data_IF_650111312587
#
_entry.id   IF_650111312587
#
_cell.length_a   1.000
_cell.length_b   1.000
_cell.length_c   1.000
_cell.angle_alpha   90.00
_cell.angle_beta   90.00
_cell.angle_gamma   90.00
#
_symmetry.space_group_name_H-M   'P 1'
#
loop_
_entity.id
_entity.type
_entity.pdbx_description
1 polymer ?
#
# COMPACT_ATOMS: atom_id res chain seq x y z
N UNK A 1 16.39 2.82 -14.16
CA UNK A 1 16.34 1.68 -13.25
C UNK A 1 14.94 1.08 -12.60
N UNK A 2 14.91 -0.38 -12.68
CA UNK A 2 13.74 -0.93 -12.35
C UNK A 2 13.69 -0.62 -10.40
N UNK A 3 12.22 -0.39 -9.84
CA UNK A 3 12.18 -0.40 -8.57
C UNK A 3 12.93 -1.66 -8.02
N UNK A 4 12.64 -2.94 -8.50
CA UNK A 4 13.22 -3.96 -7.97
C UNK A 4 14.61 -4.26 -7.90
N UNK A 5 15.45 -3.56 -9.06
CA UNK A 5 16.88 -4.31 -8.29
C UNK A 5 17.20 -3.24 -7.36
N UNK A 6 17.16 -1.73 -7.86
CA UNK A 6 16.75 -0.97 -6.14
C UNK A 6 16.31 -1.91 -4.54
N UNK A 7 15.52 -2.41 -4.74
CA UNK A 7 15.18 -3.68 -3.40
C UNK A 7 15.49 -4.96 -3.71
N UNK A 8 16.37 -4.63 -4.42
CA UNK A 8 17.54 -6.36 -4.61
C UNK A 8 16.80 -7.32 -5.21
N UNK A 9 15.67 -7.15 -6.11
CA UNK A 9 15.00 -8.04 -7.17
C UNK A 9 15.15 -8.14 -8.39
N UNK A 10 14.77 -8.89 -8.98
CA UNK A 10 14.98 -9.05 -10.65
C UNK A 10 13.98 -9.44 -11.02
N UNK A 11 12.68 -10.21 -10.55
CA UNK A 11 11.61 -10.50 -10.60
C UNK A 11 10.12 -9.92 -10.01
N UNK A 12 9.39 -9.81 -11.09
CA UNK A 12 7.93 -9.45 -10.15
C UNK A 12 7.80 -10.57 -9.43
N UNK A 13 6.36 -10.37 -8.17
CA UNK A 13 6.36 -11.47 -7.14
C UNK A 13 4.99 -12.00 -7.90
N UNK A 14 3.98 -11.84 -8.58
CA UNK A 14 2.39 -12.04 -8.88
C UNK A 14 2.19 -12.49 -10.19
N UNK A 15 3.62 -12.39 -10.96
CA UNK A 15 2.89 -12.36 -12.86
C UNK A 15 2.54 -13.47 -13.29
N UNK A 16 3.11 -14.68 -12.57
CA UNK A 16 2.06 -16.13 -12.54
C UNK A 16 0.84 -16.19 -12.29
N UNK A 17 0.15 -15.84 -11.19
CA UNK A 17 -0.84 -15.57 -11.12
C UNK A 17 -1.82 -14.40 -11.57
N UNK A 18 -1.39 -13.43 -11.87
CA UNK A 18 -1.90 -12.53 -12.63
C UNK A 18 -2.25 -13.06 -14.05
N UNK A 19 -1.01 -13.62 -15.01
CA UNK A 19 -1.45 -14.00 -16.25
C UNK A 19 -2.47 -15.13 -16.04
N UNK A 20 -2.38 -15.83 -15.04
CA UNK A 20 -3.31 -17.42 -15.00
C UNK A 20 -4.83 -17.26 -14.74
N UNK A 21 -4.85 -15.93 -14.01
CA UNK A 21 -5.88 -15.76 -13.92
C UNK A 21 -6.84 -14.70 -14.65
N UNK A 22 -5.72 -13.87 -15.58
CA UNK A 22 -6.30 -13.31 -16.52
C UNK A 22 -6.88 -13.26 -17.06
N UNK A 23 -7.68 -13.33 -17.51
CA UNK A 23 -9.50 -13.95 -18.55
C UNK A 23 -9.70 -13.45 -17.87
N UNK A 24 -10.31 -14.20 -16.12
CA UNK A 24 -11.43 -14.10 -15.01
C UNK A 24 -11.09 -12.78 -14.74
N UNK A 25 -10.10 -12.25 -14.01
CA UNK A 25 -10.41 -10.92 -13.86
C UNK A 25 -10.55 -10.06 -15.11
N UNK A 26 -10.18 -9.70 -15.75
CA UNK A 26 -10.86 -8.86 -16.99
C UNK A 26 -11.95 -9.01 -17.16
N UNK A 27 -12.69 -10.39 -17.29
CA UNK A 27 -14.15 -10.61 -17.59
C UNK A 27 -15.08 -9.83 -16.35
N UNK A 28 -14.22 -9.90 -14.79
CA UNK A 28 -15.33 -9.70 -13.57
C UNK A 28 -14.93 -7.98 -13.95
N UNK A 29 -13.73 -7.41 -14.08
CA UNK A 29 -13.69 -5.87 -14.16
C UNK A 29 -14.41 -5.50 -15.06
N UNK A 30 -14.72 -5.87 -16.42
CA UNK A 30 -15.32 -5.10 -17.54
C UNK A 30 -16.98 -5.16 -17.02
N UNK A 31 -17.34 -5.96 -16.36
CA UNK A 31 -18.69 -6.19 -16.21
C UNK A 31 -19.42 -5.15 -14.87
N UNK A 32 -18.42 -5.08 -14.21
CA UNK A 32 -18.97 -4.25 -13.26
C UNK A 32 -18.13 -2.95 -12.69
N UNK A 33 -19.15 -2.40 -11.69
CA UNK A 33 -19.16 -0.95 -11.04
C UNK A 33 -17.75 -0.31 -9.89
N UNK A 34 -16.97 -0.13 -9.88
CA UNK A 34 -16.02 -0.31 -8.56
C UNK A 34 -15.91 1.02 -7.85
N UNK A 35 -15.48 1.18 -6.62
CA UNK A 35 -15.62 1.95 -5.41
C UNK A 35 -14.18 2.00 -4.80
N UNK A 36 -12.77 2.85 -5.33
CA UNK A 36 -11.97 3.03 -4.84
C UNK A 36 -11.58 3.82 -3.54
N UNK A 37 -11.85 3.48 -2.28
CA UNK A 37 -11.56 5.20 -1.32
C UNK A 37 -10.46 4.17 -1.00
N UNK A 38 -9.49 5.60 -1.04
CA UNK A 38 -8.20 6.15 -0.48
C UNK A 38 -7.19 5.85 -1.85
N UNK A 39 -8.18 6.26 -2.86
CA UNK A 39 -7.62 5.82 -4.59
C UNK A 39 -6.41 6.76 -5.08
N UNK A 40 -6.11 7.69 -4.27
CA UNK A 40 -4.89 8.13 -4.57
C UNK A 40 -3.46 8.29 -3.93
N UNK A 41 -3.68 7.48 -2.50
CA UNK A 41 -2.49 6.91 -1.92
C UNK A 41 -1.40 5.74 -2.94
N UNK A 42 -0.56 5.77 -2.40
CA UNK A 42 0.56 4.25 -3.33
C UNK A 42 -0.31 3.59 -3.42
N UNK A 43 -0.98 2.40 -2.29
CA UNK A 43 -1.64 1.11 -2.78
C UNK A 43 -3.03 1.54 -3.92
N UNK A 44 -3.75 2.83 -3.40
CA UNK A 44 -5.11 3.11 -4.00
C UNK A 44 -4.55 3.47 -5.64
N UNK A 45 -3.51 3.75 -6.06
CA UNK A 45 -2.89 4.53 -7.24
C UNK A 45 -2.87 3.30 -8.01
N UNK A 46 -1.83 1.93 -7.37
CA UNK A 46 -1.72 1.13 -7.64
C UNK A 46 -2.99 0.22 -8.62
N UNK A 47 -3.64 -0.08 -7.44
CA UNK A 47 -5.00 -0.57 -7.41
C UNK A 47 -6.24 -0.06 -8.10
N UNK A 48 -6.11 1.38 -8.84
CA UNK A 48 -6.84 1.91 -9.66
C UNK A 48 -6.28 1.95 -10.78
N UNK A 49 -5.26 1.88 -11.40
CA UNK A 49 -4.09 1.16 -12.38
C UNK A 49 -5.03 0.00 -12.37
N UNK A 50 -4.40 -0.74 -11.85
CA UNK A 50 -4.84 -1.96 -12.08
C UNK A 50 -6.86 -2.43 -12.83
N UNK A 51 -7.14 -1.58 -12.22
CA UNK A 51 -8.74 -1.97 -12.04
C UNK A 51 -8.91 -1.30 -13.78
N UNK A 52 -8.50 0.19 -13.86
CA UNK A 52 -8.33 1.03 -14.77
C UNK A 52 -8.18 0.30 -16.73
N UNK A 53 -7.24 0.05 -16.49
CA UNK A 53 -6.57 -0.71 -17.91
C UNK A 53 -7.33 -2.32 -18.41
N UNK A 54 -8.24 -2.31 -17.24
CA UNK A 54 -8.89 -3.40 -17.62
C UNK A 54 -10.65 -3.00 -18.33
N UNK A 55 -11.04 -1.98 -18.25
CA UNK A 55 -11.70 -1.07 -18.79
C UNK A 55 -12.77 -1.56 -18.26
N UNK A 56 -13.26 -1.08 -16.92
CA UNK A 56 -14.46 -1.53 -16.11
C UNK A 56 -15.71 -0.90 -16.67
N UNK A 57 -16.42 -1.14 -16.26
CA UNK A 57 -17.98 -0.67 -16.35
C UNK A 57 -18.06 0.85 -15.83
N UNK A 58 -17.87 1.19 -14.51
CA UNK A 58 -17.52 2.33 -13.84
C UNK A 58 -16.24 1.95 -12.85
N UNK A 59 -15.71 3.36 -12.49
CA UNK A 59 -14.33 2.76 -11.62
C UNK A 59 -14.82 4.99 -11.19
N UNK A 60 -14.81 4.92 -9.73
CA UNK A 60 -14.92 6.06 -8.90
C UNK A 60 -14.14 5.49 -8.32
N UNK A 61 -13.48 7.00 -7.63
CA UNK A 61 -12.62 7.25 -6.43
C UNK A 61 -11.98 7.86 -5.72
N UNK A 62 -12.01 7.70 -4.56
CA UNK A 62 -12.53 8.92 -3.22
C UNK A 62 -10.73 8.99 -2.58
N UNK A 63 -10.77 10.02 -2.32
CA UNK A 63 -9.70 9.90 -1.84
C UNK A 63 -9.58 12.14 -0.50
N UNK A 64 -9.14 11.92 0.26
CA UNK A 64 -9.32 13.33 1.08
C UNK A 64 -7.82 14.22 0.25
N UNK A 65 -7.08 13.94 -0.55
CA UNK A 65 -6.13 14.49 -1.21
C UNK A 65 -6.66 14.91 -2.67
N UNK A 66 -6.95 16.02 -2.49
CA UNK A 66 -6.72 16.74 -4.13
C UNK A 66 -5.83 16.69 -4.80
N UNK A 67 -4.60 16.85 -4.39
CA UNK A 67 -3.81 17.06 -4.91
C UNK A 67 -3.18 16.30 -5.88
N UNK A 68 -2.82 14.73 -4.76
CA UNK A 68 -2.68 13.27 -5.48
C UNK A 68 -3.95 12.77 -6.00
N UNK A 69 -5.31 13.04 -6.44
CA UNK A 69 -6.09 12.86 -7.06
C UNK A 69 -6.28 13.28 -8.65
N UNK A 70 -5.72 14.79 -8.95
CA UNK A 70 -4.92 15.29 -9.58
C UNK A 70 -4.27 14.44 -10.84
N UNK A 71 -3.17 14.37 -9.54
CA UNK A 71 -1.77 13.57 -10.51
C UNK A 71 -2.11 12.08 -11.05
N UNK A 72 -3.12 11.41 -10.03
CA UNK A 72 -3.50 10.04 -10.23
C UNK A 72 -4.25 10.08 -11.87
N UNK A 73 -5.22 11.56 -12.23
CA UNK A 73 -6.12 11.15 -13.49
C UNK A 73 -4.93 11.82 -14.63
N UNK A 74 -4.03 12.49 -14.24
CA UNK A 74 -3.08 12.74 -15.42
C UNK A 74 -1.68 11.42 -15.87
N UNK A 75 -1.78 10.74 -14.51
CA UNK A 75 -1.15 9.91 -14.63
C UNK A 75 -1.78 8.62 -15.81
N UNK A 76 -3.12 8.28 -15.36
CA UNK A 76 -3.77 7.46 -16.18
C UNK A 76 -3.90 7.67 -17.60
N UNK A 77 -4.50 9.15 -17.84
CA UNK A 77 -4.44 9.65 -19.18
C UNK A 77 -3.20 9.63 -19.89
N UNK A 78 -1.68 9.64 -19.24
CA UNK A 78 -1.00 9.94 -20.37
C UNK A 78 -0.28 8.18 -19.84
N UNK A 79 -0.72 7.16 -19.33
CA UNK A 79 -0.31 5.63 -19.48
C UNK A 79 -1.30 4.81 -20.21
N UNK A 80 -2.31 5.40 -19.86
CA UNK A 80 -3.69 4.36 -20.54
C UNK A 80 -4.08 4.52 -21.54
N UNK A 81 -4.11 6.29 -21.26
CA UNK A 81 -5.67 6.88 -22.23
C UNK A 81 -6.68 7.26 -21.38
N UNK A 82 -7.65 7.23 -22.56
CA UNK A 82 -9.36 7.24 -21.88
C UNK A 82 -9.70 5.67 -22.41
N UNK A 83 -10.38 5.26 -21.06
CA UNK A 83 -11.23 3.99 -20.87
C UNK A 83 -12.90 4.71 -21.15
N UNK A 84 -13.62 3.51 -21.50
CA UNK A 84 -14.66 3.38 -22.13
C UNK A 84 -15.67 3.44 -21.29
N UNK A 85 -15.63 2.88 -20.05
CA UNK A 85 -16.25 3.19 -19.10
C UNK A 85 -16.81 4.15 -18.05
N UNK A 86 -17.40 4.43 -16.84
CA UNK A 86 -17.57 5.69 -16.45
C UNK A 86 -16.60 5.77 -15.38
N UNK A 87 -15.48 6.88 -15.71
CA UNK A 87 -14.08 6.93 -14.73
C UNK A 87 -14.38 8.64 -14.04
N UNK A 88 -14.61 8.86 -12.29
CA UNK A 88 -15.27 9.54 -12.04
C UNK A 88 -13.94 9.54 -10.96
N UNK A 89 -13.60 11.00 -9.88
CA UNK A 89 -13.02 11.07 -8.86
C UNK A 89 -13.48 12.26 -8.43
N UNK A 90 -13.61 11.62 -7.15
CA UNK A 90 -14.27 12.82 -6.10
C UNK A 90 -13.34 12.95 -4.46
N UNK A 91 -12.98 14.48 -4.29
CA UNK A 91 -11.82 15.09 -3.66
C UNK A 91 -12.62 14.96 -2.00
N UNK A 92 -13.32 13.97 -1.46
CA UNK A 92 -13.63 13.92 -0.20
C UNK A 92 -13.50 12.93 0.89
N UNK A 93 -13.63 13.18 2.49
CA UNK A 93 -13.40 12.31 3.07
C UNK A 93 -14.22 11.06 3.13
N UNK A 94 -14.33 9.95 3.04
CA UNK A 94 -14.93 8.81 3.61
C UNK A 94 -16.02 8.45 4.64
N UNK A 95 -15.35 9.45 5.96
CA UNK A 95 -16.04 9.80 6.74
C UNK A 95 -17.19 10.67 7.17
N UNK A 96 -17.66 11.66 6.03
CA UNK A 96 -17.99 12.44 5.98
C UNK A 96 -19.92 12.03 5.33
N UNK A 97 -20.41 13.18 5.18
CA UNK A 97 -22.22 13.06 5.06
C UNK A 97 -21.93 13.06 3.42
N UNK A 98 -20.90 13.56 2.96
CA UNK A 98 -20.73 14.32 1.40
C UNK A 98 -19.94 12.73 0.97
N UNK A 99 -19.71 12.03 1.44
CA UNK A 99 -19.88 10.61 1.15
C UNK A 99 -20.56 9.51 1.14
N UNK A 100 -21.56 9.96 2.30
CA UNK A 100 -22.96 9.13 2.24
C UNK A 100 -23.99 9.58 0.78
N UNK A 101 -24.13 11.15 0.77
CA UNK A 101 -24.51 11.62 -0.61
C UNK A 101 -24.23 10.63 -1.95
N UNK A 102 -22.67 10.83 -2.11
CA UNK A 102 -22.04 10.03 -3.17
C UNK A 102 -22.56 8.67 -2.79
N UNK A 103 -22.82 7.97 -2.16
CA UNK A 103 -23.10 6.35 -1.93
C UNK A 103 -24.47 6.12 -2.53
N UNK A 104 -25.26 7.09 -1.94
CA UNK A 104 -26.97 7.16 -2.70
C UNK A 104 -27.01 7.56 -3.66
N UNK A 105 -26.10 8.74 -4.51
CA UNK A 105 -26.56 8.79 -5.80
C UNK A 105 -25.68 8.19 -7.04
N UNK A 106 -24.59 7.73 -6.39
CA UNK A 106 -23.57 6.89 -7.79
C UNK A 106 -23.95 5.83 -8.01
N UNK A 107 -23.84 5.36 -6.48
CA UNK A 107 -24.16 3.51 -6.19
C UNK A 107 -25.33 2.87 -6.68
N UNK A 108 -25.80 1.71 -6.71
CA UNK A 108 -24.98 0.72 -6.24
C UNK A 108 -23.47 0.49 -6.81
N UNK A 109 -22.39 -0.05 -6.17
CA UNK A 109 -21.04 -0.50 -6.73
C UNK A 109 -20.86 -2.02 -6.34
N UNK A 110 -20.52 -2.99 -7.64
CA UNK A 110 -20.22 -4.66 -7.18
C UNK A 110 -19.29 -4.50 -6.03
N UNK A 111 -18.45 -4.00 -6.36
CA UNK A 111 -16.68 -3.82 -5.71
C UNK A 111 -16.46 -2.69 -5.03
N UNK A 112 -16.03 -2.57 -3.70
CA UNK A 112 -15.76 -1.48 -3.09
C UNK A 112 -14.36 -1.76 -2.42
N UNK A 113 -13.44 -1.25 -2.87
CA UNK A 113 -11.92 -1.59 -2.43
C UNK A 113 -11.92 -0.25 -1.32
N UNK A 114 -11.46 -0.69 0.29
CA UNK A 114 -10.60 0.40 0.71
C UNK A 114 -9.59 0.21 1.35
N UNK A 115 -8.74 1.51 1.04
CA UNK A 115 -7.64 1.37 0.72
C UNK A 115 -6.93 2.53 1.64
N UNK A 116 -8.31 3.43 2.21
CA UNK A 116 -7.83 4.35 3.08
C UNK A 116 -6.73 3.84 4.37
N UNK A 117 -6.25 4.53 5.63
CA UNK A 117 -5.51 4.39 6.15
C UNK A 117 -4.11 5.23 6.91
N UNK A 118 -4.21 5.56 8.00
CA UNK A 118 -3.15 5.95 8.22
C UNK A 118 -2.37 4.74 9.22
N UNK A 119 -0.83 4.55 8.80
CA UNK A 119 -0.31 3.82 8.59
C UNK A 119 1.48 4.26 9.17
N UNK A 120 1.36 5.19 9.84
CA UNK A 120 2.77 5.74 10.50
C UNK A 120 2.43 5.08 11.85
N UNK A 121 3.68 4.56 12.54
CA UNK A 121 4.15 3.77 13.98
C UNK A 121 4.07 5.29 14.59
N UNK A 122 4.85 6.33 14.60
CA UNK A 122 4.97 7.40 15.06
C UNK A 122 3.92 7.79 15.32
N UNK A 123 2.65 8.26 14.55
CA UNK A 123 1.52 8.69 15.04
C UNK A 123 0.98 8.34 16.11
N UNK A 124 1.17 6.88 16.25
CA UNK A 124 0.61 7.09 18.29
C UNK A 124 1.49 8.34 19.44
N UNK A 125 2.03 8.65 19.28
CA UNK A 125 3.12 9.60 20.30
C UNK A 125 2.28 10.67 20.65
N UNK A 126 1.10 11.22 19.48
CA UNK A 126 0.71 12.63 19.92
C UNK A 126 -0.60 11.30 19.77
N UNK A 127 -1.37 12.05 20.98
CA UNK A 127 -2.92 11.37 21.63
C UNK A 127 -3.93 12.24 20.20
N UNK A 128 -4.00 12.99 19.86
CA UNK A 128 -4.84 13.47 18.37
C UNK A 128 -4.81 12.99 17.58
N UNK A 129 -3.46 12.44 16.83
CA UNK A 129 -3.35 11.66 15.68
C UNK A 129 -3.45 10.32 16.01
N UNK A 130 -3.26 9.80 17.60
CA UNK A 130 -3.96 8.70 17.54
C UNK A 130 -5.03 8.38 17.15
N UNK A 131 -5.57 9.14 17.74
CA UNK A 131 -7.51 9.11 17.94
C UNK A 131 -8.27 9.15 16.42
N UNK A 132 -7.23 10.41 15.62
CA UNK A 132 -7.22 10.25 14.06
C UNK A 132 -6.87 8.70 13.64
N UNK A 133 -6.17 7.98 14.05
CA UNK A 133 -5.48 6.93 13.08
C UNK A 133 -7.40 6.17 13.84
N UNK A 134 -7.67 5.86 14.67
CA UNK A 134 -8.65 4.74 14.99
C UNK A 134 -10.08 5.49 14.43
N UNK A 135 -10.04 6.24 14.39
CA UNK A 135 -11.18 7.34 13.38
C UNK A 135 -10.78 6.68 11.61
N UNK A 136 -10.03 6.83 11.27
CA UNK A 136 -9.59 6.38 10.11
C UNK A 136 -9.41 5.02 9.59
N UNK A 137 -8.95 4.47 10.95
CA UNK A 137 -8.14 2.75 10.48
C UNK A 137 -9.44 1.78 11.03
N UNK A 138 -10.16 2.09 12.31
CA UNK A 138 -11.18 1.40 12.13
C UNK A 138 -12.89 2.12 12.41
N UNK A 139 -13.32 2.87 12.65
CA UNK A 139 -14.70 3.56 12.44
C UNK A 139 -15.31 3.92 11.16
N UNK A 140 -14.21 4.68 10.76
CA UNK A 140 -14.88 5.08 9.23
C UNK A 140 -14.84 3.60 7.75
N UNK A 141 -14.00 2.56 8.44
CA UNK A 141 -13.91 1.04 7.23
C UNK A 141 -15.04 0.90 8.00
N UNK A 142 -15.81 0.58 9.20
CA UNK A 142 -16.83 -0.26 9.50
C UNK A 142 -18.16 0.54 8.63
N UNK A 143 -18.30 1.82 9.00
CA UNK A 143 -19.01 3.01 8.36
C UNK A 143 -19.48 2.73 6.76
N UNK A 144 -18.22 2.63 6.13
CA UNK A 144 -18.22 2.65 4.61
C UNK A 144 -18.50 0.98 4.55
N UNK A 145 -17.71 -0.15 4.85
CA UNK A 145 -18.43 -1.38 5.04
C UNK A 145 -19.75 -1.23 4.82
N UNK A 146 -20.83 -0.92 5.97
CA UNK A 146 -22.22 -0.79 6.43
C UNK A 146 -22.79 -0.39 5.19
N UNK A 147 -22.31 1.15 4.67
CA UNK A 147 -22.85 1.42 3.92
C UNK A 147 -23.15 1.16 2.51
N UNK A 148 -21.51 0.03 1.97
CA UNK A 148 -21.64 -0.98 0.86
C UNK A 148 -22.37 -1.66 0.86
N UNK A 149 -22.88 -2.62 2.10
CA UNK A 149 -23.69 -3.41 2.20
C UNK A 149 -24.80 -3.07 1.96
N UNK A 150 -25.32 -1.73 2.90
CA UNK A 150 -26.66 -1.46 2.78
C UNK A 150 -27.30 -1.08 1.13
N UNK A 151 -26.11 -0.52 0.49
CA UNK A 151 -26.17 -0.38 -0.71
C UNK A 151 -26.18 -1.39 -1.96
N UNK A 152 -25.98 -2.67 -1.86
CA UNK A 152 -26.49 -4.02 -2.14
C UNK A 152 -24.47 -4.51 -2.87
N UNK A 153 -23.69 -3.94 -2.48
CA UNK A 153 -22.15 -4.17 -2.89
C UNK A 153 -22.25 -5.85 -3.24
N UNK A 154 -21.59 -6.40 -3.72
CA UNK A 154 -21.63 -7.89 -3.89
C UNK A 154 -19.86 -8.06 -3.04
N UNK A 155 -18.96 -7.32 -2.95
CA UNK A 155 -17.73 -7.65 -2.39
C UNK A 155 -17.19 -6.12 -1.82
N UNK A 156 -16.62 -6.53 -0.72
CA UNK A 156 -15.95 -5.64 0.21
C UNK A 156 -14.50 -6.12 0.43
N UNK A 157 -13.30 -4.97 -0.33
CA UNK A 157 -12.41 -5.23 -0.03
C UNK A 157 -11.37 -4.38 0.85
N UNK A 158 -10.75 -4.53 1.87
CA UNK A 158 -10.26 -3.91 2.97
C UNK A 158 -8.49 -3.96 2.85
N UNK A 159 -7.94 -3.26 2.35
CA UNK A 159 -6.19 -3.31 2.84
C UNK A 159 -6.09 -3.64 4.36
N UNK A 160 -5.29 -4.50 4.75
CA UNK A 160 -4.56 -4.57 6.31
C UNK A 160 -2.77 -4.43 6.04
N UNK A 161 -2.24 -5.04 7.30
CA UNK A 161 -1.02 -5.06 6.93
C UNK A 161 -0.18 -6.41 8.09
N UNK A 162 1.01 -6.50 7.91
CA UNK A 162 1.48 -7.58 8.10
C UNK A 162 1.49 -7.35 9.80
N UNK A 163 1.62 -6.04 10.27
CA UNK A 163 1.73 -5.20 11.58
C UNK A 163 0.19 -5.93 12.27
N UNK A 164 -1.01 -6.34 11.88
CA UNK A 164 -1.40 -6.78 12.54
C UNK A 164 -1.78 -8.04 12.77
N UNK A 165 -1.00 -8.64 12.39
CA UNK A 165 -0.94 -10.58 12.57
C UNK A 165 -0.64 -10.70 14.19
N UNK A 166 -0.11 -10.01 14.60
CA UNK A 166 0.90 -10.09 15.98
C UNK A 166 0.83 -8.58 16.57
N UNK A 167 0.11 -7.47 16.85
CA UNK A 167 0.73 -6.09 17.03
C UNK A 167 1.40 -6.27 18.01
N UNK A 168 2.62 -5.47 17.76
CA UNK A 168 3.22 -4.46 19.05
C UNK A 168 3.02 -3.35 18.94
N UNK A 169 2.30 -2.61 18.50
CA UNK A 169 2.22 -0.98 18.24
C UNK A 169 0.62 -0.49 18.69
N UNK A 170 0.01 0.43 18.60
CA UNK A 170 -1.17 0.88 18.17
C UNK A 170 -1.37 1.22 16.74
N UNK A 171 -0.69 1.36 15.97
CA UNK A 171 -0.82 1.36 14.32
C UNK A 171 -1.34 -0.16 14.23
N UNK A 172 -0.68 -1.23 14.51
CA UNK A 172 -0.75 -2.87 14.04
C UNK A 172 -2.35 -3.07 14.90
N UNK A 173 -2.03 -2.41 15.92
CA UNK A 173 -3.88 -3.09 16.99
C UNK A 173 -4.45 -2.16 16.26
N UNK A 174 -4.62 -1.07 15.80
CA UNK A 174 -6.23 -0.78 15.35
C UNK A 174 -6.33 -1.03 13.95
N UNK A 175 -5.21 -1.78 13.32
CA UNK A 175 -5.74 -2.76 12.03
C UNK A 175 -6.10 -3.98 12.52
N UNK A 176 -5.31 -4.90 13.38
CA UNK A 176 -6.31 -5.88 13.98
C UNK A 176 -7.54 -6.25 14.35
N UNK A 177 -7.67 -4.71 15.10
CA UNK A 177 -9.26 -4.34 15.37
C UNK A 177 -9.90 -3.98 14.56
N UNK A 178 -9.64 -3.91 13.71
CA UNK A 178 -10.04 -3.50 12.13
C UNK A 178 -10.64 -4.89 11.47
N UNK A 179 -9.66 -5.65 11.44
CA UNK A 179 -9.80 -7.04 10.60
C UNK A 179 -10.97 -7.52 11.70
N UNK A 180 -10.67 -7.49 13.32
CA UNK A 180 -12.16 -8.56 13.93
C UNK A 180 -13.42 -7.89 13.71
N UNK A 181 -13.43 -6.65 13.57
CA UNK A 181 -14.82 -6.32 12.94
C UNK A 181 -14.86 -6.53 11.53
N UNK A 182 -14.48 -6.65 10.76
CA UNK A 182 -14.65 -7.48 9.18
C UNK A 182 -14.76 -8.30 9.11
N UNK A 183 -14.33 -9.29 10.12
CA UNK A 183 -14.64 -10.47 10.91
C UNK A 183 -15.89 -11.00 11.00
N UNK A 184 -16.40 -10.10 12.08
CA UNK A 184 -17.98 -9.84 12.27
C UNK A 184 -18.78 -9.51 11.67
N UNK A 185 -18.63 -8.67 10.18
CA UNK A 185 -19.44 -8.08 9.31
C UNK A 185 -19.48 -8.89 8.08
N UNK A 186 -18.70 -9.77 8.00
CA UNK A 186 -18.55 -11.15 7.23
C UNK A 186 -19.54 -12.14 7.09
N UNK A 187 -20.48 -12.04 7.99
CA UNK A 187 -21.50 -12.58 8.11
C UNK A 187 -22.73 -12.37 7.27
N UNK A 188 -22.90 -10.85 7.01
CA UNK A 188 -23.65 -10.40 5.97
C UNK A 188 -23.45 -9.82 4.74
N UNK A 189 -22.09 -9.94 4.72
CA UNK A 189 -21.29 -9.50 3.65
C UNK A 189 -20.06 -9.72 3.09
N UNK A 190 -19.91 -10.22 1.61
CA UNK A 190 -18.58 -10.74 1.34
C UNK A 190 -17.44 -9.76 0.97
N UNK A 191 -16.15 -10.31 2.27
CA UNK A 191 -15.05 -9.47 2.61
C UNK A 191 -13.98 -10.28 2.61
N UNK A 192 -13.12 -9.47 1.79
CA UNK A 192 -11.49 -10.48 1.53
C UNK A 192 -10.68 -9.37 2.13
N UNK A 193 -9.21 -9.73 2.60
CA UNK A 193 -8.40 -8.51 2.96
C UNK A 193 -7.02 -8.91 2.06
N UNK A 194 -6.39 -8.16 1.93
CA UNK A 194 -4.64 -8.24 2.33
C UNK A 194 -3.89 -7.83 3.29
N UNK A 195 -2.80 -8.49 3.86
CA UNK A 195 -1.42 -8.23 4.74
C UNK A 195 -0.63 -8.03 3.92
N UNK A 196 0.29 -6.95 3.59
CA UNK A 196 1.52 -6.58 3.05
C UNK A 196 2.60 -6.38 3.41
N UNK A 197 3.77 -6.60 2.74
CA UNK A 197 4.92 -6.08 3.20
C UNK A 197 5.11 -4.97 3.25
N UNK A 198 6.41 -4.24 3.14
CA UNK A 198 6.63 -2.76 3.23
C UNK A 198 6.31 -2.31 1.41
N UNK A 199 5.82 -1.25 0.98
CA UNK A 199 5.56 -1.25 -0.35
C UNK A 199 6.97 0.04 -0.36
N UNK A 200 7.79 -0.79 -1.29
CA UNK A 200 8.88 0.25 -1.61
C UNK A 200 7.97 1.55 -2.65
N UNK A 201 9.00 2.85 -2.03
CA UNK A 201 9.04 4.30 -2.34
C UNK A 201 7.42 4.82 -2.08
N UNK A 202 6.52 3.93 -1.12
CA UNK A 202 4.97 4.60 -0.67
C UNK A 202 5.11 5.76 -0.08
N UNK A 203 4.09 6.82 -0.51
CA UNK A 203 4.40 8.33 0.02
C UNK A 203 4.60 7.71 1.78
N UNK A 204 5.27 9.10 2.04
CA UNK A 204 5.72 8.80 3.58
C UNK A 204 6.84 7.98 3.78
N UNK A 205 7.23 7.01 3.62
CA UNK A 205 8.03 5.69 3.45
C UNK A 205 9.47 6.46 3.71
N UNK A 206 10.42 5.74 4.52
CA UNK A 206 11.87 6.21 4.32
C UNK A 206 11.82 6.26 2.56
N UNK A 207 12.21 5.34 2.31
CA UNK A 207 12.22 5.22 0.39
C UNK A 207 11.63 6.56 -0.38
N UNK A 208 10.83 6.41 0.12
CA UNK A 208 9.96 7.69 -0.55
C UNK A 208 10.95 9.18 -0.19
N UNK A 209 11.35 9.25 0.96
CA UNK A 209 12.19 10.54 1.53
C UNK A 209 13.93 10.41 0.99
N UNK A 210 13.98 9.51 0.49
CA UNK A 210 15.14 9.55 -0.41
C UNK A 210 14.87 9.99 -1.85
N UNK A 211 13.83 10.59 -2.27
CA UNK A 211 13.63 10.80 -3.77
C UNK A 211 13.74 12.54 -3.29
N UNK A 212 13.07 12.86 -1.92
CA UNK A 212 12.78 13.77 -1.84
C UNK A 212 14.22 14.52 -1.38
N UNK A 213 15.13 13.38 -0.23
CA UNK A 213 16.23 14.37 0.14
C UNK A 213 17.12 14.44 -1.31
N UNK A 214 17.61 13.38 -2.51
CA UNK A 214 18.10 13.48 -3.52
C UNK A 214 17.96 14.58 -4.28
N UNK A 215 16.67 15.11 -4.83
CA UNK A 215 16.50 16.09 -5.33
C UNK A 215 16.54 17.72 -4.76
N UNK A 216 16.29 17.57 -3.29
CA UNK A 216 17.06 18.56 -2.55
C UNK A 216 18.67 18.72 -2.07
N UNK A 217 19.49 18.06 -3.11
CA UNK A 217 20.59 17.58 -2.83
C UNK A 217 21.23 17.88 -1.21
N UNK A 218 20.44 16.71 -0.15
CA UNK A 218 20.50 16.63 0.93
C UNK A 218 21.00 15.42 1.59
N UNK A 219 21.63 15.17 2.60
CA UNK A 219 21.68 13.59 2.66
C UNK A 219 21.20 12.81 2.86
N UNK A 220 21.55 11.42 3.01
CA UNK A 220 21.01 10.46 3.27
C UNK A 220 20.97 9.79 4.82
N UNK A 221 19.75 8.97 5.23
CA UNK A 221 19.69 9.01 6.65
C UNK A 221 19.02 7.53 6.82
N UNK A 222 19.07 6.52 7.20
CA UNK A 222 18.77 4.94 7.21
C UNK A 222 19.88 3.82 8.04
N UNK A 223 18.61 3.41 8.92
CA UNK A 223 18.77 2.27 9.95
C UNK A 223 19.39 1.36 9.09
N UNK A 224 20.61 0.72 9.82
CA UNK A 224 21.53 -0.66 8.93
C UNK A 224 21.55 -1.75 9.68
N UNK A 225 20.19 -1.62 10.54
CA UNK A 225 20.20 -3.25 11.04
C UNK A 225 19.10 -3.94 11.05
N UNK A 226 17.87 -3.22 10.31
CA UNK A 226 16.33 -3.15 10.31
C UNK A 226 16.15 -3.75 9.01
N UNK A 227 15.89 -5.05 8.96
CA UNK A 227 15.55 -5.74 7.48
C UNK A 227 14.01 -5.88 7.11
N UNK A 228 13.77 -5.44 6.10
CA UNK A 228 12.47 -5.94 5.75
C UNK A 228 12.21 -6.47 4.26
N UNK A 229 10.94 -6.92 3.82
CA UNK A 229 10.63 -7.80 2.97
C UNK A 229 9.73 -6.34 2.08
N UNK A 230 10.32 -6.13 0.97
CA UNK A 230 9.37 -5.28 0.26
C UNK A 230 8.63 -5.40 -1.23
N UNK A 231 7.72 -5.33 -0.93
CA UNK A 231 7.27 -5.27 -2.41
C UNK A 231 6.89 -3.67 -3.15
N UNK A 232 7.00 -4.06 -4.95
CA UNK A 232 6.70 -3.14 -5.57
C UNK A 232 5.26 -2.63 -5.64
N UNK A 233 4.99 -1.02 -5.82
CA UNK A 233 3.79 -0.62 -5.81
C UNK A 233 2.61 -1.06 -7.02
N UNK A 234 3.29 -1.66 -8.74
CA UNK A 234 2.66 -2.83 -8.82
C UNK A 234 2.02 -3.87 -7.70
N UNK A 235 2.99 -4.69 -8.12
CA UNK A 235 2.60 -5.83 -7.05
C UNK A 235 1.46 -5.31 -5.74
N UNK A 236 1.70 -4.47 -5.43
CA UNK A 236 0.66 -3.74 -4.18
C UNK A 236 -0.56 -3.70 -4.58
N UNK A 237 -0.79 -3.21 -5.96
CA UNK A 237 -2.05 -3.21 -6.49
C UNK A 237 -2.88 -4.72 -7.49
N UNK A 238 -1.60 -6.16 -7.47
CA UNK A 238 -1.97 -6.61 -8.37
C UNK A 238 -2.79 -7.71 -6.76
N UNK A 239 -1.46 -7.57 -5.97
CA UNK A 239 -2.35 -8.28 -4.37
C UNK A 239 -3.71 -7.97 -3.98
N UNK A 240 -3.92 -6.99 -4.06
CA UNK A 240 -5.01 -5.90 -3.63
C UNK A 240 -6.04 -6.68 -4.60
N UNK A 241 -5.92 -6.83 -5.89
CA UNK A 241 -7.25 -6.92 -7.31
C UNK A 241 -7.44 -8.81 -7.28
N UNK A 242 -6.21 -9.16 -6.61
CA UNK A 242 -6.15 -11.18 -6.70
C UNK A 242 -7.25 -11.49 -5.59
N UNK A 243 -6.83 -10.55 -4.23
CA UNK A 243 -7.78 -10.51 -2.93
C UNK A 243 -9.20 -10.11 -3.26
N UNK A 244 -9.69 -8.92 -3.90
CA UNK A 244 -10.98 -8.34 -4.08
C UNK A 244 -11.17 -9.15 -5.12
N UNK A 245 -10.98 -9.72 -6.13
CA UNK A 245 -11.79 -10.04 -7.11
C UNK A 245 -11.51 -11.62 -7.24
N UNK A 246 -10.85 -12.54 -6.46
CA UNK A 246 -10.62 -13.75 -6.15
C UNK A 246 -10.68 -14.24 -5.25
N UNK A 247 -10.83 -13.37 -4.15
CA UNK A 247 -10.55 -14.17 -2.60
C UNK A 247 -12.22 -14.49 -2.03
N UNK A 248 -12.08 -15.33 -1.17
CA UNK A 248 -13.71 -15.99 -0.83
C UNK A 248 -13.68 -15.05 0.50
N UNK A 249 -15.15 -15.32 0.77
CA UNK A 249 -15.36 -14.35 1.89
C UNK A 249 -14.52 -14.98 3.37
N UNK A 250 -13.67 -13.84 3.56
CA UNK A 250 -13.32 -13.63 4.98
C UNK A 250 -11.14 -14.28 5.11
N UNK A 251 -11.32 -14.11 3.00
CA UNK A 251 -9.73 -14.47 2.79
C UNK A 251 -8.90 -13.57 3.03
N UNK A 252 -7.82 -13.61 3.73
CA UNK A 252 -6.71 -12.33 3.73
C UNK A 252 -5.30 -12.72 2.94
N UNK A 253 -5.11 -12.13 2.05
CA UNK A 253 -4.54 -12.73 1.22
C UNK A 253 -2.85 -11.96 1.34
N UNK A 254 -1.72 -12.79 1.44
CA UNK A 254 -0.45 -12.03 1.68
C UNK A 254 0.68 -12.83 0.34
N UNK A 255 1.56 -12.03 0.42
CA UNK A 255 2.64 -12.49 -0.37
C UNK A 255 3.57 -13.95 0.26
N UNK A 256 3.54 -14.99 -1.05
CA UNK A 256 4.67 -16.06 0.46
C UNK A 256 5.81 -15.26 -0.10
N UNK A 257 6.56 -15.74 1.18
CA UNK A 257 7.94 -16.05 1.18
C UNK A 257 8.25 -16.91 0.90
N UNK A 258 9.00 -16.75 -0.41
CA UNK A 258 9.93 -17.53 -1.50
C UNK A 258 11.57 -16.90 -1.24
N UNK A 259 12.31 -17.00 -2.25
CA UNK A 259 13.38 -16.97 -2.81
C UNK A 259 13.68 -15.62 -4.01
N UNK A 260 12.55 -15.39 -4.26
CA UNK A 260 11.80 -13.77 -4.69
C UNK A 260 11.81 -12.93 -3.46
N UNK A 261 11.42 -13.05 -2.51
CA UNK A 261 11.26 -11.76 -1.53
C UNK A 261 11.88 -12.08 -0.76
N UNK A 262 12.78 -11.24 -0.64
CA UNK A 262 14.22 -11.30 0.38
C UNK A 262 14.43 -10.12 1.02
N UNK A 263 15.18 -10.21 2.92
CA UNK A 263 15.24 -9.26 2.91
C UNK A 263 16.61 -8.47 3.13
N UNK A 264 15.95 -6.87 2.83
CA UNK A 264 17.20 -6.10 2.62
C UNK A 264 17.30 -5.01 3.92
N UNK A 265 18.19 -4.57 3.99
CA UNK A 265 17.98 -3.25 5.29
C UNK A 265 18.03 -1.98 4.34
N UNK A 266 17.36 -1.09 4.78
CA UNK A 266 17.49 0.43 4.54
C UNK A 266 18.50 1.24 3.87
N UNK A 267 20.17 0.54 4.10
CA UNK A 267 20.96 1.50 3.93
C UNK A 267 21.44 0.00 2.88
N UNK A 268 21.49 -0.41 2.89
CA UNK A 268 21.56 -1.25 1.19
C UNK A 268 20.68 -0.62 0.40
N UNK A 269 19.98 -0.23 0.58
CA UNK A 269 18.88 0.39 -0.86
C UNK A 269 19.13 1.41 -1.06
N UNK A 270 19.58 1.79 0.19
CA UNK A 270 20.12 3.60 0.04
C UNK A 270 21.75 3.95 -0.59
N UNK A 271 22.31 2.55 -0.55
CA UNK A 271 23.43 2.40 -1.58
C UNK A 271 23.33 2.25 -2.90
N UNK A 272 22.17 1.33 -3.00
CA UNK A 272 21.70 0.80 -4.29
C UNK A 272 21.14 2.10 -5.13
N UNK A 273 20.67 3.11 -4.58
CA UNK A 273 19.76 4.01 -5.44
C UNK A 273 20.76 4.97 -5.13
N UNK A 274 21.92 5.17 -4.48
CA UNK A 274 22.86 6.36 -5.01
C UNK A 274 23.77 5.63 -6.42
N UNK A 275 24.15 4.53 -6.19
CA UNK A 275 24.66 4.38 -7.23
C UNK A 275 24.45 4.42 -8.33
N UNK A 276 23.21 4.27 -8.68
CA UNK A 276 22.56 3.79 -10.14
C UNK A 276 22.55 5.56 -10.67
N UNK A 277 21.98 6.54 -9.69
CA UNK A 277 22.32 7.56 -10.00
C UNK A 277 23.58 7.92 -10.12
N UNK A 278 24.79 7.23 -10.23
CA UNK A 278 26.23 7.84 -10.94
C UNK A 278 26.68 8.28 -9.33
N UNK A 279 26.52 8.17 -8.38
CA UNK A 279 26.78 8.22 -7.18
C UNK A 279 27.28 7.24 -5.72
N UNK A 280 28.56 7.74 -5.46
CA UNK A 280 29.19 6.62 -4.11
C UNK A 280 28.34 7.13 -3.21
N UNK A 281 27.80 6.36 -2.35
CA UNK A 281 27.77 6.81 -0.46
C UNK A 281 29.19 6.83 -0.08
N UNK A 282 29.26 8.33 0.42
CA UNK A 282 30.03 8.58 1.61
C UNK A 282 29.77 8.31 2.90
N UNK A 283 30.11 7.44 3.95
CA UNK A 283 29.28 7.35 5.11
C UNK A 283 30.02 8.26 6.28
N UNK A 284 29.40 9.21 6.37
CA UNK A 284 29.85 9.70 7.60
C UNK A 284 29.12 9.73 9.42
N UNK A 285 30.22 10.05 9.74
CA UNK A 285 30.02 9.41 11.51
C UNK A 285 28.63 10.25 12.26
N UNK A 286 28.25 11.29 11.66
CA UNK A 286 27.29 11.95 12.74
C UNK A 286 26.58 12.33 11.07
N UNK A 287 24.89 12.97 11.75
CA UNK A 287 23.90 13.91 10.78
C UNK A 287 24.17 15.38 10.44
N UNK A 288 25.22 15.73 11.80
CA UNK A 288 25.70 17.10 10.88
C UNK A 288 27.40 17.11 10.04
N UNK A 289 27.91 15.75 10.44
CA UNK A 289 29.03 16.14 9.39
C UNK A 289 28.11 15.79 8.07
N UNK A 290 27.29 14.64 8.01
CA UNK A 290 26.56 14.54 6.72
C UNK A 290 25.77 15.87 5.90
N UNK A 291 25.76 16.92 7.02
CA UNK A 291 24.96 18.30 6.88
C UNK A 291 26.01 18.79 5.97
N UNK A 292 27.48 19.40 6.69
CA UNK A 292 28.04 20.46 6.32
C UNK A 292 29.02 19.67 5.36
N UNK A 293 29.41 18.88 4.78
CA UNK A 293 29.76 17.96 3.53
C UNK A 293 29.14 17.74 2.63
N UNK A 294 27.65 18.45 2.51
CA UNK A 294 27.11 17.53 1.46
C UNK A 294 27.20 18.44 0.37
N UNK A 295 27.98 19.57 0.17
CA UNK A 295 27.81 20.17 -1.80
C UNK A 295 29.33 19.65 -1.59
N UNK A 296 30.64 19.85 -1.17
CA UNK A 296 31.58 19.35 -1.23
C UNK A 296 31.54 17.74 -1.75
N UNK A 297 31.05 16.84 -1.61
CA UNK A 297 31.08 15.26 -1.56
C UNK A 297 30.52 15.11 -3.00
N UNK A 298 28.86 15.50 -2.53
CA UNK A 298 28.03 15.79 -4.15
C UNK A 298 28.76 16.28 -5.34
N UNK A 299 29.89 17.82 -5.02
CA UNK A 299 30.49 18.12 -6.10
C UNK A 299 31.79 16.76 -6.54
N UNK A 300 32.35 16.24 -5.77
CA UNK A 300 32.76 14.67 -6.41
C UNK A 300 32.03 13.64 -6.60
N UNK A 301 30.92 13.70 -6.80
CA UNK A 301 30.24 12.09 -7.33
C UNK A 301 29.80 11.48 -5.90
N UNK A 302 30.24 11.80 -4.63
CA UNK A 302 30.01 11.16 -3.71
C UNK A 302 28.46 11.74 -3.00
N UNK A 303 27.95 11.04 -2.20
CA UNK A 303 26.71 11.51 -1.41
C UNK A 303 26.54 11.36 0.20
N UNK A 304 26.37 11.73 1.15
CA UNK A 304 26.74 11.95 2.60
C UNK A 304 25.57 10.78 3.03
N UNK A 305 26.09 9.99 3.64
CA UNK A 305 25.11 9.46 4.13
C UNK A 305 25.78 9.31 5.73
N UNK A 306 24.15 8.84 6.51
CA UNK A 306 24.71 8.25 7.72
C UNK A 306 23.78 7.31 8.21
N UNK A 307 24.44 6.22 8.20
CA UNK A 307 23.63 4.92 8.41
C UNK A 307 23.91 4.60 9.84
N UNK A 308 22.65 4.65 11.05
CA UNK A 308 22.46 4.52 12.39
C UNK A 308 22.06 3.25 12.41
N UNK A 309 22.12 2.48 13.84
CA UNK A 309 20.75 1.86 14.73
C UNK A 309 19.61 2.28 14.71
N UNK A 310 18.97 1.61 14.56
CA UNK A 310 17.19 2.03 14.75
C UNK A 310 16.88 2.02 16.44
N UNK A 311 16.69 3.55 16.80
CA UNK A 311 16.14 3.47 17.92
C UNK A 311 14.44 3.38 18.07
N UNK A 312 13.46 2.56 17.14
CA UNK A 312 12.64 2.64 16.83
C UNK A 312 11.90 1.81 17.98
N UNK A 313 10.54 2.22 18.77
CA UNK A 313 10.66 0.82 20.31
C UNK A 313 9.27 0.44 18.74
N UNK A 314 9.36 -1.09 19.30
CA UNK A 314 8.21 -1.90 18.70
C UNK A 314 7.86 -2.23 17.74
N UNK A 315 9.29 -2.57 16.69
CA UNK A 315 9.42 -3.19 15.73
C UNK A 315 9.77 -4.79 15.65
N UNK A 316 9.37 -5.10 14.97
CA UNK A 316 9.68 -6.44 14.98
C UNK A 316 11.14 -6.98 13.94
N UNK A 317 11.59 -7.63 14.51
CA UNK A 317 12.95 -8.74 13.59
C UNK A 317 12.21 -8.48 11.96
N UNK A 318 11.38 -9.13 12.19
CA UNK A 318 10.69 -9.55 10.82
C UNK A 318 9.31 -9.48 10.39
N UNK A 319 8.57 -9.40 8.95
CA UNK A 319 7.37 -9.31 9.18
C UNK A 319 6.43 -10.69 8.88
N UNK A 320 5.19 -10.82 9.61
CA UNK A 320 4.69 -12.09 10.15
C UNK A 320 3.44 -11.88 9.39
N UNK A 321 2.96 -12.72 8.48
CA UNK A 321 1.63 -12.35 7.50
C UNK A 321 0.36 -13.31 8.11
N UNK A 322 0.88 -14.15 9.20
CA UNK A 322 -0.06 -15.19 9.56
C UNK A 322 -0.05 -15.26 10.79
N UNK A 323 -1.00 -16.06 11.59
CA UNK A 323 -0.87 -16.33 13.18
C UNK A 323 -0.72 -17.95 13.03
N UNK A 324 -0.48 -18.11 14.21
CA UNK A 324 -1.08 -19.45 14.75
C UNK A 324 -2.33 -20.29 14.62
N UNK A 325 -3.26 -19.00 15.23
CA UNK A 325 -4.36 -19.36 15.00
C UNK A 325 -5.00 -19.21 13.71
N UNK A 326 -4.79 -19.25 12.62
CA UNK A 326 -5.60 -19.24 11.27
C UNK A 326 -5.10 -20.15 10.43
N UNK A 327 -6.09 -20.50 9.68
CA UNK A 327 -6.26 -21.65 8.39
C UNK A 327 -5.54 -20.91 7.30
N UNK A 328 -4.36 -21.79 7.07
CA UNK A 328 -3.94 -21.30 5.99
C UNK A 328 -4.03 -22.12 4.41
N UNK A 329 -3.92 -21.58 3.50
CA UNK A 329 -4.00 -22.37 1.94
C UNK A 329 -3.14 -21.43 1.05
N UNK A 330 -2.06 -22.90 1.44
CA UNK A 330 -1.03 -22.16 0.63
C UNK A 330 -0.93 -23.17 -1.03
N UNK A 331 -1.45 -23.73 -1.59
CA UNK A 331 -1.99 -24.18 -2.64
C UNK A 331 -2.75 -23.48 -3.55
N UNK A 332 -3.85 -22.63 -3.42
CA UNK A 332 -4.89 -21.60 -4.14
C UNK A 332 -4.05 -21.03 -5.20
N UNK A 333 -2.93 -20.36 -4.87
CA UNK A 333 -2.25 -19.69 -5.59
C UNK A 333 -0.69 -20.00 -5.72
N UNK A 334 0.14 -19.32 -7.03
CA UNK A 334 1.31 -19.80 -7.13
C UNK A 334 2.02 -19.09 -6.17
N UNK A 335 2.12 -17.57 -5.57
CA UNK A 335 2.99 -16.83 -5.50
C UNK A 335 2.26 -16.06 -4.17
N UNK A 336 0.76 -16.44 -3.96
CA UNK A 336 0.36 -15.55 -3.16
C UNK A 336 -0.29 -16.62 -1.89
N UNK A 337 -0.34 -16.88 -0.60
CA UNK A 337 -0.86 -17.11 0.42
C UNK A 337 -2.18 -16.89 1.33
N UNK A 338 -3.11 -17.42 1.10
CA UNK A 338 -4.43 -16.86 1.93
C UNK A 338 -4.51 -17.88 3.63
#
# INVERSE_FOLDING_TARGET
MSILEIIGRDQELFTSDIEFFSKEISERVKRSKFLVIGGAGSIGQAVTKEIFKRDPQALHVVDISENNMVELVRDLRSTEGYGSGDFKTFAIDCGSVEFEALMASEGPYEYVFNLSALKHVRSESDPYTLMRMIMVNVFNIIKTLRLANKMGAKKYFCVSTDKAANPVNMMGASKRIMEMFLMRESMTQDISMARFANVAFSDGSLLHGFNQRFSKRQPFAAPNDVRRYFVTPQESGELCLLSGLLGNNRDIFFPKLSEKLHLITFSEIAVRYLRERGYEPYECESEDEARDRAEELIAKKQWPCYFFKSDTTGEKDFEEFFTDNEDLDMERFETVGV
#
